data_IF_234631280459
#
_entry.id   IF_234631280459
#
_cell.length_a   1.000
_cell.length_b   1.000
_cell.length_c   1.000
_cell.angle_alpha   90.00
_cell.angle_beta   90.00
_cell.angle_gamma   90.00
#
_symmetry.space_group_name_H-M   'P 1'
#
loop_
_entity.id
_entity.type
_entity.pdbx_description
1 polymer ?
#
# COMPACT_ATOMS: atom_id res chain seq x y z
N UNK A 1 10.86 11.32 -1.23
CA UNK A 1 11.09 10.18 0.19
C UNK A 1 9.98 11.12 0.86
N UNK A 2 11.07 12.40 1.43
CA UNK A 2 10.30 13.53 2.36
C UNK A 2 8.80 13.50 2.28
N UNK A 3 8.33 14.24 1.09
CA UNK A 3 6.52 14.38 0.81
C UNK A 3 6.02 13.29 1.42
N UNK A 4 6.41 11.99 1.22
CA UNK A 4 5.12 10.73 1.50
C UNK A 4 5.08 10.74 3.10
N UNK A 5 6.59 11.12 4.38
CA UNK A 5 6.55 11.41 5.29
C UNK A 5 6.24 12.40 6.14
N UNK A 6 6.10 13.28 5.32
CA UNK A 6 5.34 15.04 5.86
C UNK A 6 3.95 14.70 6.58
N UNK A 7 3.43 14.11 6.65
CA UNK A 7 2.31 13.57 8.02
C UNK A 7 2.78 12.55 9.48
N UNK A 8 4.06 12.39 8.95
CA UNK A 8 4.53 11.82 10.48
C UNK A 8 5.43 12.18 11.43
N UNK A 9 5.28 12.60 12.64
CA UNK A 9 6.90 12.74 13.48
C UNK A 9 7.83 12.98 12.82
N UNK A 10 8.79 14.06 13.15
CA UNK A 10 9.96 14.44 12.79
C UNK A 10 10.82 13.52 13.20
N UNK A 11 10.82 12.41 13.91
CA UNK A 11 11.88 11.13 14.61
C UNK A 11 11.65 9.60 13.53
N UNK A 12 10.32 9.75 12.93
CA UNK A 12 9.72 8.94 12.33
C UNK A 12 9.98 8.83 10.59
N UNK A 13 10.35 10.02 10.50
CA UNK A 13 10.74 10.50 8.73
C UNK A 13 11.85 9.51 7.80
N UNK A 14 13.01 9.40 8.99
CA UNK A 14 14.05 8.47 9.07
C UNK A 14 14.24 7.06 8.15
N UNK A 15 13.25 6.78 8.70
CA UNK A 15 12.66 5.27 9.30
C UNK A 15 11.97 4.46 7.78
N UNK A 16 12.84 3.94 6.54
CA UNK A 16 12.33 3.77 5.62
C UNK A 16 11.40 2.59 5.63
N UNK A 17 12.31 1.10 6.73
CA UNK A 17 11.46 0.08 7.23
C UNK A 17 12.36 -0.34 8.96
N UNK A 18 11.29 -0.98 9.62
CA UNK A 18 11.69 -1.22 10.82
C UNK A 18 10.58 -2.76 11.29
N UNK A 19 11.24 -3.39 11.12
CA UNK A 19 10.32 -4.96 11.82
C UNK A 19 11.18 -5.83 12.24
N UNK A 20 10.26 -6.75 13.21
CA UNK A 20 10.48 -7.97 13.74
C UNK A 20 9.61 -8.85 13.40
N UNK A 21 10.45 -10.06 13.30
CA UNK A 21 9.92 -11.28 12.64
C UNK A 21 9.97 -12.37 13.66
N UNK A 22 8.98 -13.51 13.78
CA UNK A 22 8.69 -14.24 14.82
C UNK A 22 8.47 -15.39 13.63
N UNK A 23 8.98 -16.90 13.82
CA UNK A 23 9.12 -17.57 12.85
C UNK A 23 7.84 -18.73 13.86
N UNK A 24 6.43 -18.76 13.93
CA UNK A 24 5.83 -19.57 13.97
C UNK A 24 6.13 -21.52 14.62
N UNK A 25 6.36 -21.50 12.96
CA UNK A 25 6.82 -23.19 12.86
C UNK A 25 8.08 -23.63 12.13
N UNK A 26 8.67 -24.33 13.09
CA UNK A 26 9.74 -25.07 12.38
C UNK A 26 9.42 -25.65 11.50
N UNK A 27 9.32 -26.24 11.04
CA UNK A 27 8.67 -27.09 9.92
C UNK A 27 7.93 -26.61 8.83
N UNK A 28 7.02 -25.32 9.02
CA UNK A 28 6.66 -24.83 7.76
C UNK A 28 6.90 -23.71 8.18
N UNK A 29 7.30 -23.02 7.11
CA UNK A 29 8.05 -20.96 7.19
C UNK A 29 7.28 -20.02 7.23
N UNK A 30 6.30 -20.21 8.12
CA UNK A 30 5.12 -19.31 8.43
C UNK A 30 5.92 -18.22 9.36
N UNK A 31 5.84 -17.12 8.78
CA UNK A 31 6.47 -16.02 9.98
C UNK A 31 5.25 -14.82 9.93
N UNK A 32 5.30 -14.39 11.09
CA UNK A 32 4.60 -13.27 11.33
C UNK A 32 5.92 -11.75 11.85
N UNK A 33 5.15 -11.10 11.01
CA UNK A 33 6.56 -9.63 11.33
C UNK A 33 5.62 -8.46 11.61
N UNK A 34 6.42 -7.57 12.12
CA UNK A 34 5.33 -6.55 12.77
C UNK A 34 6.31 -4.79 12.99
N UNK A 35 5.34 -4.29 12.25
CA UNK A 35 6.66 -2.93 12.61
C UNK A 35 6.29 -2.05 10.97
N UNK A 36 6.94 -1.35 10.56
CA UNK A 36 7.07 -0.63 9.39
C UNK A 36 7.52 -1.38 8.39
N UNK A 37 7.06 -1.95 7.36
CA UNK A 37 7.62 -2.82 5.80
C UNK A 37 6.88 -2.34 4.56
N UNK A 38 7.96 -2.56 4.10
CA UNK A 38 8.23 -1.47 2.53
C UNK A 38 6.46 -2.66 2.13
N UNK A 39 6.52 -1.45 1.43
CA UNK A 39 4.86 -1.75 0.16
C UNK A 39 5.22 -2.96 -0.66
N UNK A 40 4.09 -4.06 -0.80
CA UNK A 40 4.44 -5.18 -1.72
C UNK A 40 3.42 -4.21 -3.08
N UNK A 41 2.92 -3.44 -3.21
CA UNK A 41 2.45 -3.08 -4.65
C UNK A 41 3.66 -2.77 -5.24
N UNK A 42 3.48 -2.61 -6.67
CA UNK A 42 4.13 -2.57 -7.89
C UNK A 42 5.85 -3.76 -7.29
N UNK A 43 6.08 -3.57 -8.66
CA UNK A 43 7.37 -4.33 -8.84
C UNK A 43 8.64 -2.97 -8.32
N UNK A 44 8.16 -1.86 -8.22
CA UNK A 44 8.99 -1.20 -7.89
C UNK A 44 9.06 -0.04 -6.38
N UNK A 45 9.37 -0.43 -5.50
CA UNK A 45 9.99 0.05 -4.23
C UNK A 45 10.49 1.48 -3.81
N UNK A 46 10.30 1.96 -2.67
CA UNK A 46 11.07 2.86 -2.70
C UNK A 46 12.50 3.04 -2.61
N UNK A 47 13.13 2.05 -2.48
CA UNK A 47 14.69 1.63 -3.04
C UNK A 47 15.07 1.18 -4.61
N UNK A 48 15.69 2.09 -5.50
CA UNK A 48 15.91 1.76 -6.81
C UNK A 48 16.80 0.82 -6.43
N UNK A 49 17.51 0.66 -5.73
CA UNK A 49 18.31 -0.90 -5.92
C UNK A 49 18.08 -1.95 -6.53
N UNK A 50 16.69 -2.33 -6.24
CA UNK A 50 16.23 -3.31 -5.89
C UNK A 50 15.58 -3.56 -7.34
N UNK A 51 15.49 -2.66 -8.17
CA UNK A 51 14.81 -2.33 -9.51
C UNK A 51 15.50 -3.05 -10.51
N UNK A 52 14.48 -3.64 -11.60
CA UNK A 52 15.18 -3.78 -12.67
C UNK A 52 15.75 -3.14 -13.89
N UNK A 53 15.20 -1.57 -13.57
CA UNK A 53 15.36 0.11 -14.36
C UNK A 53 16.01 0.50 -13.32
N UNK A 54 16.84 1.38 -13.82
CA UNK A 54 17.27 2.91 -13.16
C UNK A 54 16.51 4.06 -13.32
N UNK A 55 15.25 4.15 -13.56
CA UNK A 55 14.84 4.88 -13.83
C UNK A 55 13.51 4.24 -13.77
N UNK A 56 12.61 5.27 -13.10
CA UNK A 56 11.39 4.47 -12.46
C UNK A 56 10.25 4.69 -12.84
N UNK A 57 9.24 3.48 -13.48
CA UNK A 57 7.95 3.53 -13.93
C UNK A 57 7.10 5.13 -13.16
N UNK A 58 5.89 4.76 -13.65
CA UNK A 58 4.64 6.23 -13.34
C UNK A 58 4.01 5.29 -12.17
N UNK A 59 4.13 3.89 -12.57
CA UNK A 59 3.14 3.12 -11.44
C UNK A 59 3.49 3.63 -9.95
N UNK A 60 4.39 2.89 -9.15
CA UNK A 60 4.37 3.28 -7.82
C UNK A 60 4.31 4.77 -7.39
N UNK A 61 4.25 5.75 -8.17
CA UNK A 61 3.76 7.03 -7.60
C UNK A 61 2.22 6.73 -7.16
N UNK A 62 1.29 6.13 -7.68
CA UNK A 62 0.06 5.91 -7.02
C UNK A 62 -0.18 5.43 -6.19
N UNK A 63 1.02 4.43 -5.57
CA UNK A 63 1.09 3.19 -4.49
C UNK A 63 1.46 3.89 -3.24
N UNK A 64 1.16 3.01 -1.94
CA UNK A 64 2.09 3.17 -0.72
C UNK A 64 3.55 3.31 -0.83
N UNK A 65 4.16 3.37 -0.43
CA UNK A 65 6.10 3.43 -0.26
C UNK A 65 6.43 2.48 1.00
N UNK A 66 5.58 2.71 2.34
CA UNK A 66 5.71 1.96 3.51
C UNK A 66 4.10 1.47 3.78
N UNK A 67 3.91 0.32 4.99
CA UNK A 67 2.61 0.11 5.38
C UNK A 67 3.36 -0.52 6.71
N UNK A 68 2.68 0.59 8.23
CA UNK A 68 2.65 -0.13 9.47
C UNK A 68 1.73 -1.11 9.94
N UNK A 69 1.92 -2.32 10.28
CA UNK A 69 1.28 -3.57 10.88
C UNK A 69 1.95 -5.00 10.99
N UNK A 70 1.04 -5.52 10.92
CA UNK A 70 1.64 -6.65 11.14
C UNK A 70 1.60 -7.48 9.43
N UNK A 71 2.09 -8.32 9.26
CA UNK A 71 2.43 -9.12 7.98
C UNK A 71 2.61 -10.79 8.28
N UNK A 72 1.30 -11.45 7.37
CA UNK A 72 1.69 -13.04 7.92
C UNK A 72 2.16 -13.53 6.55
N UNK A 73 3.41 -14.18 6.61
CA UNK A 73 3.76 -15.03 5.57
C UNK A 73 3.71 -16.19 5.20
N UNK A 74 3.11 -16.90 4.42
CA UNK A 74 2.49 -18.65 4.52
C UNK A 74 3.08 -18.86 3.21
N UNK A 75 3.95 -19.81 2.80
CA UNK A 75 4.44 -20.67 1.53
C UNK A 75 3.68 -22.16 1.84
N UNK A 76 2.41 -21.88 0.59
CA UNK A 76 1.68 -22.95 0.77
C UNK A 76 2.90 -23.97 -0.27
N UNK A 77 3.68 -23.52 -0.97
CA UNK A 77 3.93 -24.52 -1.77
C UNK A 77 4.97 -23.91 -2.34
N UNK A 78 6.12 -24.73 -2.75
CA UNK A 78 7.47 -24.04 -3.64
C UNK A 78 7.43 -23.27 -4.60
N UNK A 79 6.02 -22.81 -5.18
CA UNK A 79 5.78 -21.93 -5.83
C UNK A 79 5.00 -20.77 -6.06
N UNK A 80 4.31 -21.10 -4.43
CA UNK A 80 2.89 -20.19 -4.49
C UNK A 80 3.36 -19.84 -2.78
N UNK A 81 3.65 -18.68 -2.85
CA UNK A 81 3.78 -17.64 -1.18
C UNK A 81 2.32 -16.91 -1.22
N UNK A 82 1.51 -16.93 0.09
CA UNK A 82 0.82 -16.21 0.63
C UNK A 82 1.06 -14.92 1.40
N UNK A 83 0.69 -13.63 1.45
CA UNK A 83 0.81 -12.62 3.07
C UNK A 83 -0.75 -12.26 2.99
N UNK A 84 -0.53 -11.76 4.16
CA UNK A 84 -1.92 -11.40 4.69
C UNK A 84 -1.23 -9.91 5.48
N UNK A 85 -1.68 -9.04 5.47
CA UNK A 85 -1.42 -7.82 5.54
C UNK A 85 -2.71 -7.30 6.65
N UNK A 86 -1.99 -6.55 7.89
CA UNK A 86 -2.94 -5.88 8.86
C UNK A 86 -2.11 -4.76 9.10
N UNK A 87 -3.01 -3.71 8.71
CA UNK A 87 -2.12 -2.83 8.54
C UNK A 87 -2.80 -1.04 9.13
N UNK A 88 -2.01 -0.14 9.47
CA UNK A 88 -3.14 0.85 9.84
C UNK A 88 -3.60 1.96 9.03
N UNK A 89 -3.15 1.84 7.49
CA UNK A 89 -3.62 2.29 6.25
C UNK A 89 -2.67 2.52 5.40
N UNK A 90 -3.47 3.56 4.52
CA UNK A 90 -2.47 3.73 3.11
C UNK A 90 -1.46 4.67 3.71
N UNK A 91 -0.29 4.51 3.39
CA UNK A 91 1.13 5.29 3.77
C UNK A 91 0.92 6.08 5.07
N UNK A 92 0.27 5.45 6.19
CA UNK A 92 0.18 5.60 7.47
C UNK A 92 1.27 5.09 8.68
N UNK A 93 2.13 5.52 9.49
CA UNK A 93 2.95 4.75 9.92
C UNK A 93 2.22 4.68 11.36
N UNK A 94 2.40 6.66 11.76
CA UNK A 94 1.24 6.37 13.20
C UNK A 94 -0.10 5.90 12.76
N UNK A 95 -0.88 5.66 13.80
CA UNK A 95 -2.23 5.15 13.93
C UNK A 95 -3.14 6.27 13.92
N UNK A 96 -3.64 6.89 13.60
CA UNK A 96 -4.55 8.06 13.16
C UNK A 96 -5.75 7.97 12.74
N UNK A 97 -6.29 6.68 12.62
CA UNK A 97 -7.82 6.34 12.30
C UNK A 97 -7.95 5.41 13.29
N UNK A 98 -9.36 5.08 13.28
CA UNK A 98 -9.83 4.02 14.27
C UNK A 98 -9.92 2.17 13.31
N UNK A 99 -10.19 2.79 11.65
CA UNK A 99 -10.31 1.76 10.92
C UNK A 99 -8.75 0.76 10.55
N UNK A 100 -8.56 -0.33 10.92
CA UNK A 100 -7.40 -1.13 10.75
C UNK A 100 -7.94 -1.47 8.95
N UNK A 101 -6.82 -1.57 7.56
CA UNK A 101 -6.78 -1.71 6.17
C UNK A 101 -6.13 -3.19 6.45
N UNK A 102 -6.64 -4.14 5.38
CA UNK A 102 -6.21 -5.55 5.12
C UNK A 102 -5.66 -5.49 3.78
N UNK A 103 -4.97 -6.25 3.83
CA UNK A 103 -3.98 -6.54 2.29
C UNK A 103 -4.07 -7.75 2.39
N UNK A 104 -3.80 -8.28 1.31
CA UNK A 104 -3.69 -9.45 0.47
C UNK A 104 -2.58 -9.52 -0.36
N UNK A 105 -1.66 -10.50 -0.57
CA UNK A 105 -0.53 -10.68 -1.58
C UNK A 105 -0.60 -12.02 -1.91
N UNK A 106 -0.64 -12.27 -3.43
CA UNK A 106 0.05 -13.79 -3.63
C UNK A 106 1.11 -13.67 -4.51
N UNK A 107 1.89 -14.38 -4.24
CA UNK A 107 3.48 -14.44 -5.40
C UNK A 107 3.46 -15.54 -5.66
N UNK A 108 3.43 -15.99 -7.21
CA UNK A 108 3.37 -17.29 -7.97
C UNK A 108 4.65 -17.21 -8.92
N UNK A 109 5.51 -18.46 -8.37
CA UNK A 109 6.93 -18.73 -8.93
C UNK A 109 6.66 -19.73 -9.60
N UNK A 110 6.02 -20.27 -11.69
CA UNK A 110 6.01 -21.14 -11.68
C UNK A 110 7.04 -21.98 -12.64
N UNK A 111 8.24 -21.20 -12.30
CA UNK A 111 9.70 -21.81 -12.72
C UNK A 111 10.14 -20.92 -12.45
N UNK A 112 11.83 -20.47 -12.05
CA UNK A 112 12.88 -19.58 -12.17
C UNK A 112 12.79 -18.24 -13.08
N UNK A 113 12.23 -18.50 -14.36
CA UNK A 113 11.95 -17.24 -15.42
C UNK A 113 10.68 -16.20 -15.03
N UNK A 114 9.85 -16.64 -14.38
CA UNK A 114 8.75 -16.02 -14.34
C UNK A 114 8.40 -16.00 -12.83
N UNK A 115 8.19 -14.23 -12.22
CA UNK A 115 7.34 -14.47 -10.99
C UNK A 115 6.10 -13.44 -11.30
N UNK A 116 5.12 -13.99 -10.79
CA UNK A 116 3.62 -13.27 -10.87
C UNK A 116 3.40 -12.72 -9.42
N UNK A 117 3.11 -11.39 -9.01
CA UNK A 117 2.31 -11.15 -8.15
C UNK A 117 1.22 -10.33 -8.67
N UNK A 118 0.05 -10.63 -7.38
CA UNK A 118 -1.02 -9.77 -7.08
C UNK A 118 -1.57 -9.40 -5.71
N UNK A 119 -1.59 -8.38 -5.41
CA UNK A 119 -2.23 -7.57 -4.36
C UNK A 119 -3.13 -7.12 -4.46
N UNK A 120 -4.01 -6.92 -3.27
CA UNK A 120 -5.46 -6.11 -2.77
C UNK A 120 -5.09 -5.71 -1.36
N UNK A 121 -5.83 -4.62 -1.63
CA UNK A 121 -5.40 -3.66 -0.14
C UNK A 121 -7.36 -3.38 -0.53
N UNK A 122 -8.05 -3.08 1.18
CA UNK A 122 -8.89 -2.84 1.28
C UNK A 122 -9.00 -1.91 2.82
N UNK A 123 -9.35 -0.66 2.73
CA UNK A 123 -9.28 0.13 4.15
C UNK A 123 -10.39 0.99 4.17
N UNK A 124 -10.46 1.42 5.27
CA UNK A 124 -11.09 2.90 5.68
C UNK A 124 -10.25 3.95 6.30
N UNK A 125 -9.89 4.39 5.43
CA UNK A 125 -8.85 5.80 4.73
C UNK A 125 -9.49 7.26 6.15
N UNK A 126 -10.37 7.07 6.92
CA UNK A 126 -10.83 8.34 7.74
C UNK A 126 -9.71 8.55 8.71
N UNK A 127 -9.18 9.44 8.17
CA UNK A 127 -8.08 10.14 9.56
C UNK A 127 -8.83 11.19 9.94
N UNK A 128 -8.40 12.12 11.61
CA UNK A 128 -8.46 12.99 12.04
C UNK A 128 -8.53 14.53 10.72
N UNK A 129 -7.25 14.56 9.44
CA UNK A 129 -6.70 15.45 9.05
C UNK A 129 -7.77 15.10 8.11
N UNK A 130 -8.63 14.22 7.90
CA UNK A 130 -9.20 13.82 6.04
C UNK A 130 -10.98 13.08 6.39
N UNK A 131 -11.36 13.63 7.35
CA UNK A 131 -12.66 12.73 7.89
C UNK A 131 -13.58 12.54 7.10
N UNK A 132 -13.35 13.25 5.55
CA UNK A 132 -14.53 12.61 4.03
C UNK A 132 -14.15 11.04 3.22
N UNK A 133 -12.96 10.99 3.61
CA UNK A 133 -12.46 10.00 2.97
C UNK A 133 -12.90 8.65 3.45
N UNK A 134 -13.34 7.36 3.01
CA UNK A 134 -14.04 6.05 3.87
C UNK A 134 -13.29 5.01 2.74
N UNK A 135 -13.74 3.80 3.35
CA UNK A 135 -13.06 2.86 2.23
C UNK A 135 -12.27 2.97 0.80
N UNK A 136 -11.72 2.39 0.66
CA UNK A 136 -10.03 2.77 -0.34
C UNK A 136 -10.53 0.97 -0.67
N UNK A 137 -10.45 0.21 -1.97
CA UNK A 137 -9.98 -0.61 -2.66
C UNK A 137 -8.77 -0.25 -3.83
N UNK A 138 -8.24 -1.54 -3.62
CA UNK A 138 -6.90 -1.33 -4.15
C UNK A 138 -6.76 -2.51 -4.87
N UNK A 139 -6.30 -2.58 -5.90
CA UNK A 139 -5.38 -4.25 -6.43
C UNK A 139 -4.78 -3.78 -7.70
N UNK A 140 -3.38 -4.15 -7.65
CA UNK A 140 -2.05 -4.48 -8.55
C UNK A 140 -2.03 -5.65 -9.09
N UNK A 141 -1.69 -5.90 -10.02
CA UNK A 141 -0.83 -6.95 -10.90
C UNK A 141 0.31 -7.03 -11.42
N UNK A 142 1.76 -7.15 -11.30
CA UNK A 142 2.80 -7.44 -11.51
C UNK A 142 3.50 -8.93 -12.07
N UNK A 143 4.02 -8.71 -13.33
CA UNK A 143 4.56 -9.61 -13.66
C UNK A 143 5.96 -9.67 -14.53
N UNK A 144 6.93 -10.59 -13.83
CA UNK A 144 8.24 -9.99 -14.18
C UNK A 144 8.90 -11.35 -15.05
N UNK A 145 9.57 -11.29 -16.40
CA UNK A 145 9.86 -12.35 -16.68
C UNK A 145 11.60 -11.82 -16.75
N UNK A 146 12.45 -12.78 -16.21
CA UNK A 146 13.93 -12.86 -16.22
C UNK A 146 14.43 -14.06 -16.87
N UNK A 147 14.92 -14.20 -17.95
CA UNK A 147 15.72 -14.94 -18.68
C UNK A 147 17.15 -15.15 -18.69
N UNK A 148 17.11 -15.95 -17.25
CA UNK A 148 18.68 -15.26 -16.71
C UNK A 148 20.22 -15.49 -18.12
N UNK A 149 20.48 -13.97 -17.83
CA UNK A 149 21.46 -13.33 -18.82
C UNK A 149 20.97 -12.56 -19.95
N UNK A 150 19.81 -12.93 -20.54
CA UNK A 150 19.50 -12.26 -21.81
C UNK A 150 19.09 -10.54 -21.96
N UNK A 151 17.93 -10.07 -21.29
CA UNK A 151 17.27 -9.56 -20.76
C UNK A 151 16.18 -9.91 -19.91
N UNK A 152 15.45 -8.89 -19.42
CA UNK A 152 14.48 -8.77 -18.39
C UNK A 152 13.21 -7.95 -18.49
N UNK A 153 12.12 -8.30 -18.52
CA UNK A 153 10.27 -7.68 -18.73
C UNK A 153 9.85 -7.68 -17.29
N UNK A 154 9.56 -6.44 -17.50
CA UNK A 154 8.84 -6.37 -16.57
C UNK A 154 7.17 -5.49 -16.83
N UNK A 155 6.11 -6.03 -16.48
CA UNK A 155 4.66 -5.02 -16.48
C UNK A 155 3.60 -5.08 -14.93
N UNK A 156 3.14 -4.05 -15.18
CA UNK A 156 2.65 -4.46 -14.06
C UNK A 156 0.57 -3.46 -14.31
N UNK A 157 -0.21 -3.71 -13.38
CA UNK A 157 -1.13 -2.82 -14.05
C UNK A 157 -1.94 -2.41 -12.55
N UNK A 158 -2.94 -2.10 -12.23
CA UNK A 158 -3.34 -1.64 -10.88
C UNK A 158 -5.18 -0.49 -11.71
N UNK A 159 -5.67 -1.07 -10.13
CA UNK A 159 -6.68 -0.37 -10.42
C UNK A 159 -7.52 0.05 -8.76
N UNK A 160 -7.57 1.45 -8.73
CA UNK A 160 -8.10 1.82 -7.52
C UNK A 160 -8.90 2.50 -7.35
N UNK A 161 -10.11 2.51 -5.93
CA UNK A 161 -11.40 3.33 -6.21
C UNK A 161 -11.63 3.49 -4.49
N UNK A 162 -11.33 5.30 -4.18
CA UNK A 162 -11.56 5.92 -3.13
C UNK A 162 -13.22 6.08 -2.57
N UNK A 163 -14.00 6.09 -2.12
CA UNK A 163 -15.13 6.47 -1.63
C UNK A 163 -14.85 7.72 -0.53
N UNK A 164 -15.37 8.96 -1.06
CA UNK A 164 -15.19 10.06 -0.26
C UNK A 164 -16.81 10.42 0.03
N UNK A 165 -17.30 11.02 1.02
CA UNK A 165 -18.44 11.42 1.45
C UNK A 165 -18.17 13.30 1.28
N UNK A 166 -19.20 13.83 0.08
CA UNK A 166 -19.19 15.19 0.03
C UNK A 166 -19.69 15.34 0.98
N UNK A 167 -19.31 16.61 1.71
CA UNK A 167 -19.39 17.35 2.39
C UNK A 167 -20.28 18.37 1.88
N UNK A 168 -21.97 18.09 2.28
CA UNK A 168 -22.61 18.82 1.85
C UNK A 168 -22.28 20.57 2.51
N UNK A 169 -22.50 21.21 1.39
CA UNK A 169 -22.17 22.81 1.94
C UNK A 169 -23.14 23.34 3.04
N UNK A 170 -21.89 23.13 4.59
CA UNK A 170 -22.72 23.91 5.40
C UNK A 170 -23.93 24.62 5.38
N UNK A 171 -25.03 24.50 5.42
CA UNK A 171 -26.14 25.70 5.60
C UNK A 171 -25.79 27.29 6.52
N UNK A 172 -25.14 27.87 6.17
CA UNK A 172 -24.99 29.15 6.78
C UNK A 172 -26.55 29.65 6.69
N UNK A 173 -26.88 29.74 7.60
CA UNK A 173 -28.59 29.81 7.53
C UNK A 173 -28.00 31.49 8.22
N UNK A 174 -27.50 32.59 7.22
CA UNK A 174 -27.73 34.15 7.67
C UNK A 174 -29.34 34.24 7.56
N UNK A 175 -29.58 34.75 8.89
CA UNK A 175 -30.99 35.37 8.89
C UNK A 175 -31.64 36.24 7.95
N UNK A 176 -32.48 35.97 7.09
CA UNK A 176 -32.95 36.90 6.22
C UNK A 176 -32.68 36.59 4.43
N UNK A 177 -33.44 35.82 3.95
CA UNK A 177 -33.58 36.21 2.49
C UNK A 177 -32.26 36.14 1.38
N UNK A 178 -31.54 35.38 1.46
CA UNK A 178 -31.35 34.98 -0.26
C UNK A 178 -30.21 33.99 -0.25
N UNK A 179 -30.80 32.70 -1.29
CA UNK A 179 -29.85 31.72 -1.04
C UNK A 179 -28.81 32.08 -2.14
N UNK A 180 -27.24 32.40 -2.45
CA UNK A 180 -26.79 32.07 -3.48
C UNK A 180 -25.71 30.99 -2.86
N UNK A 181 -25.63 30.32 -4.48
CA UNK A 181 -24.61 28.75 -4.54
C UNK A 181 -23.38 29.16 -4.83
N UNK A 182 -22.18 29.60 -4.57
CA UNK A 182 -21.14 29.59 -5.01
C UNK A 182 -20.09 28.39 -5.00
N UNK A 183 -20.16 28.23 -6.35
CA UNK A 183 -18.92 27.23 -7.10
C UNK A 183 -17.88 27.71 -7.10
N UNK A 184 -16.76 26.88 -6.41
CA UNK A 184 -15.55 27.35 -6.53
C UNK A 184 -14.97 26.01 -7.30
N UNK A 185 -14.38 26.45 -8.94
CA UNK A 185 -13.48 26.06 -9.34
C UNK A 185 -12.16 25.45 -8.39
#
# INVERSE_FOLDING_TARGET
>A
MNANYQAEPNTLQNIVEASAGFRLFKKKEIWIDAGVIGSPYTNESAISKDHLMYTRSLAPEYVPYYLSGIKFSIPINKKINLYAYLINGWQQIQDVNKGKAIGTQVEYRPNNLNLINWNVYIGDERSQVSPQNRMRYFTDVYWIYNPEGKFSITSCAYVGNQNRLLLQPSRITIGGRQTLYADIN
#
